data_IF_378698544948
#
_entry.id   IF_378698544948
#
_cell.length_a   1.000
_cell.length_b   1.000
_cell.length_c   1.000
_cell.angle_alpha   90.00
_cell.angle_beta   90.00
_cell.angle_gamma   90.00
#
_symmetry.space_group_name_H-M   'P 1'
#
loop_
_entity.id
_entity.type
_entity.pdbx_description
1 polymer ?
#
# COMPACT_ATOMS: atom_id res chain seq x y z
N UNK A 1 -2.17 -11.10 11.52
CA UNK A 1 -2.39 -11.13 13.01
C UNK A 1 -2.22 -9.31 13.79
N UNK A 2 -1.06 -8.71 13.46
CA UNK A 2 -0.37 -7.14 14.19
C UNK A 2 -1.64 -6.00 13.97
N UNK A 3 -1.99 -6.05 12.22
CA UNK A 3 -2.87 -4.97 12.06
C UNK A 3 -4.30 -5.29 12.59
N UNK A 4 -4.71 -6.51 12.79
CA UNK A 4 -5.75 -6.72 13.19
C UNK A 4 -6.14 -6.53 14.58
N UNK A 5 -5.20 -6.03 15.62
CA UNK A 5 -5.55 -5.95 16.84
C UNK A 5 -5.01 -4.51 16.90
N UNK A 6 -4.36 -3.66 15.95
CA UNK A 6 -3.82 -2.37 15.90
C UNK A 6 -5.33 -0.94 15.78
N UNK A 7 -5.13 -0.17 16.47
CA UNK A 7 -5.81 0.84 16.44
C UNK A 7 -5.66 1.91 15.56
N UNK A 8 -4.47 1.87 14.92
CA UNK A 8 -4.17 2.47 13.46
C UNK A 8 -2.87 2.03 13.07
N UNK A 9 -2.65 2.80 11.86
CA UNK A 9 -1.55 2.56 10.91
C UNK A 9 -0.32 1.92 11.77
N UNK A 10 0.01 1.04 11.54
CA UNK A 10 1.47 0.00 12.17
C UNK A 10 2.56 0.42 11.31
N UNK A 11 3.90 0.29 11.78
CA UNK A 11 4.68 -0.21 11.09
C UNK A 11 5.22 -1.81 11.55
N UNK A 12 5.86 -2.61 10.59
CA UNK A 12 5.89 -3.99 10.79
C UNK A 12 6.87 -4.26 10.49
N UNK A 13 8.02 -4.33 11.12
CA UNK A 13 9.24 -5.01 10.90
C UNK A 13 9.89 -6.56 11.46
N UNK A 14 10.60 -6.96 10.47
CA UNK A 14 10.78 -8.27 10.11
C UNK A 14 12.73 -7.81 11.34
N UNK A 15 13.03 -8.57 11.88
CA UNK A 15 14.16 -8.29 12.77
C UNK A 15 15.34 -9.50 12.83
N UNK A 16 16.18 -9.86 12.16
CA UNK A 16 16.88 -11.03 12.09
C UNK A 16 18.29 -11.03 13.02
N UNK A 17 18.13 -10.85 14.64
CA UNK A 17 18.97 -11.13 15.50
C UNK A 17 19.35 -12.65 15.82
N UNK A 18 20.64 -12.94 16.03
CA UNK A 18 21.20 -14.06 16.96
C UNK A 18 20.15 -15.73 16.39
N UNK A 19 19.84 -15.43 14.82
CA UNK A 19 19.13 -16.48 14.06
C UNK A 19 17.76 -16.73 14.58
N UNK A 20 17.20 -15.76 15.26
CA UNK A 20 15.66 -16.05 15.72
C UNK A 20 14.88 -14.91 14.36
N UNK A 21 14.19 -15.27 14.15
CA UNK A 21 13.07 -14.04 13.41
C UNK A 21 12.26 -13.29 14.75
N UNK A 22 12.70 -12.07 14.83
CA UNK A 22 11.78 -11.42 15.68
C UNK A 22 10.78 -10.44 14.81
N UNK A 23 9.51 -10.17 15.45
CA UNK A 23 8.78 -9.51 14.35
C UNK A 23 8.14 -8.09 15.33
N UNK A 24 8.51 -6.99 14.92
CA UNK A 24 8.39 -5.76 15.81
C UNK A 24 7.21 -5.06 14.86
N UNK A 25 5.82 -4.60 16.02
CA UNK A 25 5.03 -3.37 15.45
C UNK A 25 4.90 -2.63 16.20
N UNK A 26 5.11 -1.38 15.44
CA UNK A 26 4.67 -0.15 16.74
C UNK A 26 3.81 0.50 15.81
N UNK A 27 3.06 1.38 16.68
CA UNK A 27 2.25 2.63 15.83
C UNK A 27 3.00 3.58 14.73
N UNK A 28 2.33 3.63 13.76
CA UNK A 28 2.68 4.73 13.29
C UNK A 28 1.91 5.45 12.61
N UNK A 29 1.85 6.87 13.20
CA UNK A 29 1.48 8.33 12.77
C UNK A 29 1.04 8.83 11.24
N UNK A 30 0.71 7.96 10.88
CA UNK A 30 0.02 8.28 9.05
C UNK A 30 -1.22 8.75 9.12
N UNK A 31 -1.50 10.18 9.69
CA UNK A 31 -2.83 10.57 9.22
C UNK A 31 -2.95 12.12 8.13
N UNK A 32 -1.85 11.43 7.07
CA UNK A 32 -2.37 12.43 5.82
C UNK A 32 -2.76 13.69 5.40
N UNK A 33 -2.69 15.08 5.14
CA UNK A 33 -3.62 16.13 4.94
C UNK A 33 -4.54 15.64 3.39
N UNK A 34 -3.99 14.86 3.08
CA UNK A 34 -4.30 14.29 1.48
C UNK A 34 -4.98 13.40 1.84
N UNK A 35 -5.54 12.54 2.52
CA UNK A 35 -6.40 11.26 3.10
C UNK A 35 -7.32 10.81 2.26
N UNK A 36 -7.97 12.39 1.94
CA UNK A 36 -9.37 12.34 1.25
C UNK A 36 -9.13 12.10 -0.19
N UNK A 37 -7.88 11.85 -1.07
CA UNK A 37 -7.13 11.88 -2.18
C UNK A 37 -7.14 10.50 -2.51
N UNK A 38 -7.14 9.62 -1.27
CA UNK A 38 -6.84 8.25 -0.65
C UNK A 38 -7.23 6.84 -1.47
N UNK A 39 -7.60 6.23 -2.21
CA UNK A 39 -9.16 5.09 -2.55
C UNK A 39 -8.43 3.78 -2.15
N UNK A 40 -9.34 2.88 -1.79
CA UNK A 40 -8.88 1.24 -1.89
C UNK A 40 -9.89 1.14 -2.76
N UNK A 41 -9.96 -0.09 -3.84
CA UNK A 41 -10.67 -0.24 -4.92
C UNK A 41 -10.21 -1.96 -4.52
N UNK A 42 -11.66 -2.87 -4.84
CA UNK A 42 -11.79 -3.77 -5.43
C UNK A 42 -11.68 -4.59 -6.64
N UNK A 43 -10.82 -5.30 -6.66
CA UNK A 43 -10.70 -5.52 -8.12
C UNK A 43 -11.46 -7.23 -8.16
N UNK A 44 -12.13 -7.97 -7.24
CA UNK A 44 -13.25 -8.86 -7.40
C UNK A 44 -12.84 -10.32 -7.92
N UNK A 45 -11.08 -10.48 -7.56
CA UNK A 45 -10.46 -11.84 -7.76
C UNK A 45 -9.72 -11.90 -6.56
N UNK A 46 -9.60 -13.10 -5.94
CA UNK A 46 -8.74 -13.32 -5.09
C UNK A 46 -7.92 -14.04 -5.37
N UNK A 47 -6.50 -13.41 -5.45
CA UNK A 47 -4.93 -14.34 -5.72
C UNK A 47 -4.51 -15.33 -4.92
N UNK A 48 -4.46 -16.38 -4.77
CA UNK A 48 -3.62 -17.40 -3.68
C UNK A 48 -1.86 -16.75 -3.48
N UNK A 49 -2.13 -16.17 -2.23
CA UNK A 49 -0.58 -15.81 -1.85
C UNK A 49 0.77 -16.54 -1.93
N UNK A 50 -0.30 -17.84 -1.27
CA UNK A 50 1.05 -19.13 -0.92
C UNK A 50 1.66 -19.39 -2.38
N UNK A 51 1.22 -19.65 -3.23
CA UNK A 51 1.83 -19.71 -4.94
C UNK A 51 2.65 -18.54 -5.04
N UNK A 52 1.84 -17.60 -4.70
CA UNK A 52 3.33 -16.14 -5.62
C UNK A 52 4.24 -15.86 -4.82
N UNK A 53 4.18 -16.39 -3.37
CA UNK A 53 5.57 -16.62 -2.31
C UNK A 53 6.29 -17.49 -2.67
N UNK A 54 6.10 -18.33 -2.83
CA UNK A 54 6.36 -19.75 -3.16
C UNK A 54 7.71 -19.01 -4.75
N UNK A 55 6.48 -19.14 -5.87
CA UNK A 55 7.48 -19.08 -7.13
C UNK A 55 8.34 -18.01 -6.78
N UNK A 56 8.15 -17.06 -5.79
CA UNK A 56 9.33 -15.76 -5.65
C UNK A 56 10.37 -15.89 -4.72
N UNK A 57 10.37 -16.88 -3.95
CA UNK A 57 11.31 -17.68 -2.97
C UNK A 57 12.01 -18.89 -3.71
N UNK A 58 11.91 -19.24 -4.65
CA UNK A 58 12.25 -20.52 -6.13
C UNK A 58 12.85 -19.75 -6.57
N UNK A 59 13.05 -18.30 -7.15
CA UNK A 59 13.95 -17.15 -7.39
C UNK A 59 15.66 -17.39 -7.59
N UNK A 60 15.42 -17.80 -5.77
CA UNK A 60 17.12 -17.58 -4.96
C UNK A 60 17.91 -16.16 -5.44
N UNK A 61 17.06 -15.54 -5.82
CA UNK A 61 17.90 -14.43 -5.91
C UNK A 61 18.33 -13.44 -4.78
N UNK A 62 19.61 -12.75 -4.94
CA UNK A 62 19.59 -12.06 -3.76
C UNK A 62 19.13 -10.52 -3.82
N UNK A 63 18.63 -9.90 -2.86
CA UNK A 63 17.22 -8.89 -3.39
C UNK A 63 17.32 -7.65 -1.70
N UNK A 64 18.73 -8.02 -0.93
CA UNK A 64 19.53 -6.97 -0.05
C UNK A 64 19.33 -5.68 -0.32
N UNK A 65 19.47 -5.08 -1.89
CA UNK A 65 19.66 -3.51 -2.27
C UNK A 65 17.71 -3.33 -2.20
N UNK A 66 17.27 -4.16 -2.93
CA UNK A 66 15.74 -3.59 -3.20
C UNK A 66 15.16 -3.58 -1.60
N UNK A 67 15.13 -4.17 -0.59
CA UNK A 67 14.35 -4.83 0.74
C UNK A 67 15.14 -3.40 1.55
N UNK A 68 16.63 -3.01 1.18
CA UNK A 68 16.84 -1.95 1.94
C UNK A 68 15.93 -0.89 1.11
N UNK A 69 15.91 -0.40 -0.20
CA UNK A 69 15.60 0.92 -0.36
C UNK A 69 14.03 0.73 -0.32
N UNK A 70 13.37 -0.37 -0.36
CA UNK A 70 11.85 -0.39 0.38
C UNK A 70 11.68 -0.10 1.67
N UNK A 71 12.35 -0.66 2.55
CA UNK A 71 12.75 -0.33 3.64
C UNK A 71 12.62 1.42 4.11
N UNK A 72 13.79 1.87 3.34
CA UNK A 72 13.79 3.13 3.06
C UNK A 72 12.80 4.44 2.77
N UNK A 73 12.37 4.01 1.80
CA UNK A 73 10.42 4.28 1.66
C UNK A 73 9.24 3.54 2.55
N UNK A 74 9.56 2.99 3.04
CA UNK A 74 8.45 2.99 4.43
C UNK A 74 8.63 3.66 5.58
N UNK A 75 9.89 3.71 5.47
CA UNK A 75 10.15 4.88 6.68
C UNK A 75 9.97 6.29 6.37
N UNK A 76 10.18 6.91 5.20
CA UNK A 76 9.56 8.16 4.92
C UNK A 76 8.04 8.10 4.51
N UNK A 77 7.33 7.15 4.33
CA UNK A 77 5.80 7.78 4.11
C UNK A 77 4.89 8.33 5.38
N UNK A 78 4.97 8.17 6.72
CA UNK A 78 4.51 8.45 7.65
C UNK A 78 5.00 10.18 7.50
N UNK A 79 5.98 10.70 7.37
CA UNK A 79 6.26 12.02 6.86
C UNK A 79 6.15 12.56 6.10
N UNK A 80 5.17 11.96 5.22
CA UNK A 80 4.94 12.62 3.98
C UNK A 80 3.76 13.76 3.95
N UNK A 81 4.24 15.13 3.70
CA UNK A 81 3.18 16.11 3.66
C UNK A 81 2.27 16.24 2.59
N UNK A 82 2.74 16.11 1.57
CA UNK A 82 1.83 16.01 -0.26
C UNK A 82 1.55 14.96 -0.89
N UNK A 83 0.33 15.14 -1.47
CA UNK A 83 0.40 14.12 -2.42
C UNK A 83 1.31 13.47 -3.43
N UNK A 84 1.72 14.90 -4.13
CA UNK A 84 2.85 14.73 -5.01
C UNK A 84 4.16 13.84 -4.49
N UNK A 85 4.13 14.18 -3.16
CA UNK A 85 5.60 13.16 -2.88
C UNK A 85 4.79 12.06 -2.83
N UNK A 86 3.82 11.83 -1.96
CA UNK A 86 3.61 10.41 -1.99
C UNK A 86 3.54 9.56 -3.18
N UNK A 87 2.65 10.08 -3.75
CA UNK A 87 2.64 9.55 -5.76
C UNK A 87 3.97 9.38 -5.48
N UNK A 88 5.10 10.44 -6.06
CA UNK A 88 6.77 9.87 -6.41
C UNK A 88 7.08 8.80 -5.75
N UNK A 89 6.97 8.36 -4.27
CA UNK A 89 7.82 7.24 -3.50
C UNK A 89 6.35 6.02 -3.79
N UNK A 90 5.44 5.96 -4.15
CA UNK A 90 4.51 4.93 -4.46
C UNK A 90 4.98 4.75 -5.64
N UNK A 91 5.05 5.47 -6.41
CA UNK A 91 5.93 5.19 -8.07
C UNK A 91 7.07 4.41 -7.95
N UNK A 92 8.40 4.54 -7.42
CA UNK A 92 9.20 4.01 -7.03
C UNK A 92 9.15 2.93 -6.31
N UNK A 93 8.00 2.70 -5.52
CA UNK A 93 8.13 1.38 -4.44
C UNK A 93 7.41 0.09 -5.62
N UNK A 94 6.47 0.97 -6.92
CA UNK A 94 5.93 0.17 -7.64
C UNK A 94 6.82 -0.51 -8.68
N UNK A 95 7.78 0.11 -8.83
CA UNK A 95 9.11 0.11 -9.64
C UNK A 95 10.07 -0.80 -9.56
N UNK A 96 10.68 -0.69 -8.05
CA UNK A 96 10.93 -1.76 -7.53
C UNK A 96 10.43 -3.20 -7.27
N UNK A 97 9.12 -3.56 -6.73
CA UNK A 97 8.42 -4.13 -6.65
C UNK A 97 8.45 -5.13 -8.07
N UNK A 98 7.86 -4.39 -9.10
CA UNK A 98 7.81 -4.32 -10.82
C UNK A 98 9.13 -5.18 -11.04
N UNK A 99 10.16 -4.82 -10.55
CA UNK A 99 11.32 -5.70 -10.92
C UNK A 99 11.70 -6.76 -10.35
N UNK A 100 11.57 -6.61 -8.92
CA UNK A 100 11.46 -7.96 -8.10
C UNK A 100 10.72 -9.28 -8.72
N UNK A 101 9.50 -9.05 -8.87
CA UNK A 101 8.25 -9.83 -9.47
C UNK A 101 8.13 -10.56 -10.73
N UNK A 102 9.41 -9.47 -11.21
CA UNK A 102 9.26 -9.31 -13.22
C UNK A 102 7.86 -9.12 -14.12
N UNK A 103 6.78 -8.41 -12.89
CA UNK A 103 5.41 -8.28 -13.41
C UNK A 103 5.39 -6.55 -13.50
N UNK A 104 4.12 -6.25 -14.44
CA UNK A 104 3.97 -5.07 -14.93
C UNK A 104 3.36 -4.64 -13.64
N UNK A 105 3.56 -3.36 -13.71
CA UNK A 105 2.87 -2.32 -12.41
C UNK A 105 1.34 -2.63 -12.73
N UNK A 106 0.33 -2.49 -11.49
CA UNK A 106 -1.04 -2.11 -11.54
C UNK A 106 -1.43 -1.01 -12.25
N UNK A 107 -0.36 0.53 -12.72
CA UNK A 107 -0.62 1.32 -13.03
C UNK A 107 -0.84 1.47 -14.85
N UNK A 108 -0.12 -0.01 -15.66
CA UNK A 108 0.12 0.06 -16.61
C UNK A 108 -1.22 -0.34 -17.23
N UNK A 109 -2.05 -1.16 -16.75
CA UNK A 109 -3.05 -1.40 -16.93
C UNK A 109 -4.60 -0.71 -16.51
N UNK A 110 -4.51 0.87 -15.72
CA UNK A 110 -4.51 2.09 -16.09
C UNK A 110 -3.99 3.46 -16.51
N UNK A 111 -3.62 3.13 -17.40
CA UNK A 111 -2.37 4.24 -17.73
C UNK A 111 -3.01 5.80 -18.10
N UNK A 112 -4.25 5.73 -18.27
CA UNK A 112 -5.44 6.99 -18.61
C UNK A 112 -5.55 7.85 -17.37
N UNK A 113 -5.20 6.82 -15.56
CA UNK A 113 -5.43 7.36 -14.40
C UNK A 113 -4.72 8.78 -14.31
N UNK A 114 -5.06 9.62 -13.52
CA UNK A 114 -4.40 10.73 -13.01
C UNK A 114 -4.31 10.55 -12.14
N UNK A 115 -2.56 10.43 -11.35
CA UNK A 115 -1.89 9.67 -10.32
C UNK A 115 -1.42 8.43 -10.31
N UNK A 116 -0.90 8.12 -9.21
CA UNK A 116 -0.77 6.58 -8.91
C UNK A 116 -1.24 5.57 -8.41
N UNK A 117 -0.87 4.36 -8.63
CA UNK A 117 -1.88 3.19 -8.09
C UNK A 117 -0.33 2.17 -8.25
N UNK A 118 -1.34 1.39 -6.64
CA UNK A 118 0.00 0.77 -5.72
C UNK A 118 -1.25 -0.87 -5.71
N UNK A 119 -0.36 -2.07 -6.10
CA UNK A 119 -1.27 -3.66 -5.95
C UNK A 119 -0.93 -3.68 -3.91
N UNK A 120 -2.11 -3.94 -3.26
CA UNK A 120 -1.99 -4.14 -1.96
C UNK A 120 -1.84 -5.94 -1.90
N UNK A 121 -1.18 -6.37 -0.70
CA UNK A 121 -1.23 -7.71 -0.52
C UNK A 121 0.36 -8.24 -1.08
N UNK A 122 0.05 -9.70 -1.48
CA UNK A 122 0.55 -10.40 -2.55
C UNK A 122 0.65 -10.10 -3.95
N UNK A 123 1.20 -8.90 -4.57
CA UNK A 123 1.09 -8.28 -5.98
C UNK A 123 -0.24 -8.65 -6.69
N UNK A 124 -0.78 -8.21 -7.23
CA UNK A 124 -2.10 -8.69 -7.98
C UNK A 124 -3.35 -8.90 -7.06
N UNK A 125 -3.18 -8.76 -6.14
CA UNK A 125 -4.50 -9.09 -4.93
C UNK A 125 -5.44 -8.01 -5.17
N UNK A 126 -6.55 -9.19 -4.43
CA UNK A 126 -7.54 -8.00 -4.30
C UNK A 126 -7.81 -6.62 -4.16
N UNK A 127 -7.08 -5.80 -3.65
CA UNK A 127 -7.00 -4.91 -3.57
C UNK A 127 -6.36 -3.58 -3.93
N UNK A 128 -6.66 -2.38 -4.90
CA UNK A 128 -5.51 -1.66 -5.30
C UNK A 128 -5.54 -0.55 -4.40
N UNK A 129 -4.40 0.25 -4.16
CA UNK A 129 -4.65 1.69 -3.71
C UNK A 129 -4.44 2.82 -4.52
N UNK A 130 -5.12 4.10 -4.64
CA UNK A 130 -5.08 4.95 -5.64
C UNK A 130 -5.21 6.26 -4.85
N UNK A 131 -4.42 6.56 -5.26
CA UNK A 131 -3.80 8.36 -5.02
C UNK A 131 -4.17 9.08 -6.05
N UNK A 132 -4.88 10.16 -5.89
CA UNK A 132 -5.07 11.50 -7.06
C UNK A 132 -5.85 12.75 -6.65
N UNK A 133 -5.47 13.43 -7.59
CA UNK A 133 -6.25 14.79 -7.46
C UNK A 133 -7.72 15.09 -7.87
N UNK A 134 -8.32 13.80 -8.66
CA UNK A 134 -9.86 13.77 -9.08
C UNK A 134 -10.32 14.13 -7.64
N UNK A 135 -11.32 14.55 -7.93
CA UNK A 135 -12.91 14.46 -6.98
C UNK A 135 -13.72 12.44 -6.66
N UNK A 136 -14.20 12.64 -6.24
CA UNK A 136 -14.67 11.22 -5.94
C UNK A 136 -15.77 10.62 -6.73
N UNK A 137 -16.38 12.00 -7.38
CA UNK A 137 -17.35 11.38 -8.42
C UNK A 137 -16.33 10.93 -10.41
N UNK A 138 -15.06 11.58 -9.93
CA UNK A 138 -14.26 11.27 -11.30
C UNK A 138 -13.87 9.63 -10.72
N UNK A 139 -13.37 9.96 -9.43
CA UNK A 139 -12.57 8.77 -9.42
C UNK A 139 -13.81 7.36 -9.21
N UNK A 140 -15.00 7.63 -8.75
CA UNK A 140 -16.28 6.57 -8.77
C UNK A 140 -16.58 6.36 -10.50
N UNK A 141 -16.83 6.88 -11.43
CA UNK A 141 -16.86 6.70 -12.56
C UNK A 141 -15.71 6.15 -13.55
N UNK A 142 -14.61 6.70 -12.95
CA UNK A 142 -13.93 6.36 -14.23
C UNK A 142 -13.51 4.64 -13.56
N UNK A 143 -13.52 4.49 -12.04
CA UNK A 143 -13.57 2.74 -11.77
C UNK A 143 -14.89 1.84 -12.19
N UNK A 144 -15.78 2.35 -12.31
CA UNK A 144 -17.15 2.33 -12.77
C UNK A 144 -17.16 1.57 -14.12
N UNK A 145 -16.33 2.36 -14.94
CA UNK A 145 -15.90 2.24 -16.41
C UNK A 145 -14.92 0.87 -16.56
N UNK A 146 -14.33 0.84 -15.81
CA UNK A 146 -13.03 -0.10 -16.21
C UNK A 146 -14.10 -1.65 -15.20
N UNK A 147 -15.03 -1.80 -14.55
CA UNK A 147 -15.83 -2.66 -13.74
C UNK A 147 -15.76 -3.10 -12.83
N UNK A 148 -15.00 -1.78 -11.90
CA UNK A 148 -14.02 -2.02 -10.52
C UNK A 148 -15.38 -1.04 -9.64
N UNK A 149 -16.29 -2.03 -9.19
CA UNK A 149 -17.64 -1.07 -8.12
C UNK A 149 -17.47 -0.82 -7.06
N UNK A 150 -16.29 -1.21 -6.08
CA UNK A 150 -16.63 -1.71 -5.17
C UNK A 150 -15.13 -0.50 -4.57
N UNK A 151 -15.78 0.40 -3.78
CA UNK A 151 -14.38 1.49 -3.88
C UNK A 151 -14.60 1.73 -2.29
N UNK A 152 -13.77 2.32 -1.32
CA UNK A 152 -13.76 2.72 -0.33
C UNK A 152 -12.65 3.78 -0.27
N UNK A 153 -12.65 4.76 0.64
CA UNK A 153 -11.88 6.05 0.82
C UNK A 153 -11.13 5.75 2.09
N UNK A 154 -9.80 6.02 2.25
CA UNK A 154 -9.28 6.04 3.21
C UNK A 154 -10.05 5.76 4.87
N UNK A 155 -10.43 7.22 5.22
CA UNK A 155 -11.52 6.77 6.56
C UNK A 155 -12.31 5.90 6.58
N UNK A 156 -12.61 4.54 5.49
CA UNK A 156 -13.69 3.78 5.37
C UNK A 156 -12.84 3.09 6.25
N UNK A 157 -11.84 2.74 5.53
CA UNK A 157 -10.77 1.08 6.19
C UNK A 157 -9.89 1.24 6.89
N UNK A 158 -8.96 2.67 7.33
CA UNK A 158 -8.11 2.56 7.97
C UNK A 158 -8.48 3.53 9.71
N UNK A 159 -8.80 2.71 10.39
CA UNK A 159 -8.90 2.56 11.95
C UNK A 159 -7.44 3.83 12.48
N UNK A 160 -8.26 4.69 13.36
CA UNK A 160 -7.27 5.88 13.54
C UNK A 160 -7.51 6.65 15.09
N UNK A 161 -7.62 5.40 15.62
CA UNK A 161 -8.48 5.58 17.36
C UNK A 161 -7.82 6.65 18.21
N UNK A 162 -6.41 6.48 17.71
CA UNK A 162 -5.72 7.22 18.57
C UNK A 162 -6.10 9.30 18.53
N UNK A 163 -6.14 9.48 17.17
CA UNK A 163 -6.27 10.64 17.11
C UNK A 163 -8.00 11.27 17.65
N UNK A 164 -9.14 10.27 17.63
CA UNK A 164 -10.52 10.63 17.80
C UNK A 164 -10.42 11.15 20.14
N UNK A 165 -9.49 10.70 20.43
CA UNK A 165 -9.00 10.65 21.97
C UNK A 165 -8.39 12.15 22.24
N UNK A 166 -7.94 12.31 21.00
CA UNK A 166 -7.54 13.95 21.08
C UNK A 166 -8.70 15.20 21.36
N UNK A 167 -9.22 14.93 20.36
CA UNK A 167 -10.21 15.95 20.02
C UNK A 167 -11.19 15.46 21.01
N UNK A 168 -11.43 15.22 22.03
CA UNK A 168 -12.74 15.11 23.15
C UNK A 168 -12.52 15.69 24.55
N UNK A 169 -11.17 16.07 24.50
CA UNK A 169 -10.97 17.36 25.55
C UNK A 169 -10.91 18.69 25.51
#
# INVERSE_FOLDING_TARGET
IACAKAEAPIFYQINESTGQRVNESRAANFNPSFKDNIYFIYQGHKQNSANEVKAFLDKKKNYDREIKSISEISRIIPDIQTLSDFNYFIKIHEEIMSSCLERKRIKKHFNDFEGEMKSLGAWGGDLLMAATEWDDDKVIEYCRNKGLDVIFKYNDIILNREFEKTLTL
#
